data_IF_744699114181
#
_entry.id   IF_744699114181
#
_cell.length_a   1.000
_cell.length_b   1.000
_cell.length_c   1.000
_cell.angle_alpha   90.00
_cell.angle_beta   90.00
_cell.angle_gamma   90.00
#
_symmetry.space_group_name_H-M   'P 1'
#
loop_
_entity.id
_entity.type
_entity.pdbx_description
1 polymer ?
#
# COMPACT_ATOMS: atom_id res chain seq x y z
N UNK A 1 -2.96 14.75 -14.07
CA UNK A 1 -3.24 15.02 -12.38
C UNK A 1 -4.78 14.71 -12.11
N UNK A 2 -4.52 13.26 -11.23
CA UNK A 2 -5.93 13.06 -11.19
C UNK A 2 -6.18 13.57 -10.14
N UNK A 3 -7.76 13.45 -9.70
CA UNK A 3 -8.49 13.85 -8.41
C UNK A 3 -8.74 12.43 -7.79
N UNK A 4 -8.29 12.82 -6.54
CA UNK A 4 -8.41 11.89 -5.56
C UNK A 4 -9.40 12.15 -4.56
N UNK A 5 -10.46 10.83 -4.53
CA UNK A 5 -11.51 11.59 -3.14
C UNK A 5 -11.16 11.12 -1.78
N UNK A 6 -11.41 11.37 -0.99
CA UNK A 6 -10.86 11.42 0.72
C UNK A 6 -10.56 9.96 1.28
N UNK A 7 -11.05 8.58 0.95
CA UNK A 7 -10.97 7.50 1.10
C UNK A 7 -9.62 7.02 0.25
N UNK A 8 -9.09 7.81 -0.71
CA UNK A 8 -7.91 7.15 -1.73
C UNK A 8 -7.01 8.16 -0.90
N UNK A 9 -7.38 9.02 -1.07
CA UNK A 9 -6.24 10.16 -0.44
C UNK A 9 -5.76 9.38 0.49
N UNK A 10 -6.38 9.05 2.01
CA UNK A 10 -5.96 8.46 2.99
C UNK A 10 -5.29 7.05 2.78
N UNK A 11 -5.79 6.15 1.69
CA UNK A 11 -4.52 5.23 1.19
C UNK A 11 -3.49 5.19 1.27
N UNK A 12 -3.88 6.16 -0.03
CA UNK A 12 -2.56 6.57 -0.81
C UNK A 12 -1.57 7.73 0.68
N UNK A 13 -1.97 8.07 1.41
CA UNK A 13 -1.29 8.34 2.62
C UNK A 13 -0.46 7.30 3.32
N UNK A 14 -1.62 6.30 3.93
CA UNK A 14 -1.03 5.16 4.35
C UNK A 14 0.02 4.29 3.98
N UNK A 15 0.05 4.62 2.98
CA UNK A 15 0.94 3.64 1.94
C UNK A 15 2.19 4.98 2.12
N UNK A 16 2.10 5.66 2.95
CA UNK A 16 3.51 6.55 2.33
C UNK A 16 3.55 7.54 1.91
N UNK A 17 2.95 7.64 0.58
CA UNK A 17 2.88 8.57 -0.13
C UNK A 17 2.48 9.77 0.28
N UNK A 18 2.94 11.43 -0.37
CA UNK A 18 2.47 12.63 0.19
C UNK A 18 1.24 12.86 -0.92
N UNK A 19 0.16 13.38 -0.39
CA UNK A 19 -0.69 14.09 -0.28
C UNK A 19 -0.91 15.70 -0.60
N UNK A 20 -1.61 16.32 -1.78
CA UNK A 20 -2.09 17.52 -1.57
C UNK A 20 -3.41 17.82 -1.65
N UNK A 21 -4.29 19.45 -0.90
CA UNK A 21 -5.29 19.13 -0.86
C UNK A 21 -5.64 20.71 -1.36
N UNK A 22 -6.58 20.92 -2.12
CA UNK A 22 -7.77 22.05 -2.23
C UNK A 22 -8.77 22.15 -1.63
N UNK A 23 -9.84 23.68 -1.60
CA UNK A 23 -10.97 23.31 -1.23
C UNK A 23 -11.35 23.59 -3.03
N UNK A 24 -12.68 22.48 -3.33
CA UNK A 24 -13.42 22.41 -4.39
C UNK A 24 -13.81 23.83 -4.96
N UNK A 25 -13.32 23.98 -6.64
CA UNK A 25 -13.69 25.35 -7.30
C UNK A 25 -12.88 26.38 -7.08
N UNK A 26 -11.67 26.07 -6.38
CA UNK A 26 -11.08 27.20 -5.77
C UNK A 26 -9.81 27.03 -7.25
N UNK A 27 -9.05 28.00 -7.62
CA UNK A 27 -7.97 28.48 -8.95
C UNK A 27 -7.08 28.12 -8.55
N UNK A 28 -6.57 28.34 -7.33
CA UNK A 28 -5.48 27.97 -6.64
C UNK A 28 -4.94 26.83 -6.67
N UNK A 29 -3.53 26.25 -6.37
CA UNK A 29 -2.49 25.45 -6.36
C UNK A 29 -2.88 24.53 -5.40
N UNK A 30 -2.75 22.93 -5.77
CA UNK A 30 -2.77 21.81 -4.44
C UNK A 30 -1.92 22.76 -3.15
N UNK A 31 -1.81 22.74 -1.95
CA UNK A 31 -1.37 23.05 -0.96
C UNK A 31 -1.53 21.50 -0.05
N UNK A 32 -0.05 21.54 1.09
CA UNK A 32 -0.14 20.53 1.62
C UNK A 32 -1.02 20.31 2.66
N UNK A 33 -1.66 19.19 3.21
CA UNK A 33 -2.51 18.63 3.68
C UNK A 33 -2.21 19.65 5.42
N UNK A 34 -0.58 19.88 5.95
CA UNK A 34 -0.41 20.50 7.21
C UNK A 34 -1.17 22.03 7.67
N UNK A 35 -1.42 22.25 6.10
CA UNK A 35 -2.03 23.72 6.27
C UNK A 35 -3.97 23.76 6.26
N UNK A 36 -4.12 22.34 6.29
CA UNK A 36 -6.14 22.63 6.64
C UNK A 36 -6.35 21.54 8.11
N UNK A 37 -7.58 22.01 8.09
CA UNK A 37 -8.14 21.13 9.54
C UNK A 37 -8.38 19.79 9.03
N UNK A 38 -7.92 18.86 10.26
CA UNK A 38 -8.32 17.41 9.89
C UNK A 38 -9.45 16.74 9.38
N UNK A 39 -10.33 17.73 9.91
CA UNK A 39 -11.42 17.44 9.44
C UNK A 39 -11.76 17.41 7.35
N UNK A 40 -11.17 17.56 6.47
CA UNK A 40 -10.90 17.77 5.49
C UNK A 40 -11.31 16.07 4.62
N UNK A 41 -10.91 15.45 5.10
CA UNK A 41 -11.41 14.05 4.89
C UNK A 41 -12.91 13.80 5.31
N UNK A 42 -13.74 14.40 5.67
CA UNK A 42 -15.01 14.60 6.05
C UNK A 42 -15.90 15.27 5.24
N UNK A 43 -15.54 16.35 4.45
CA UNK A 43 -16.24 16.90 4.16
C UNK A 43 -16.14 16.57 2.23
N UNK A 44 -17.15 17.00 1.71
CA UNK A 44 -17.50 17.18 0.55
C UNK A 44 -16.63 18.00 -0.31
N UNK A 45 -16.18 19.23 0.50
CA UNK A 45 -15.70 20.60 -0.05
C UNK A 45 -13.96 20.71 -0.43
N UNK A 46 -13.23 19.73 -0.53
CA UNK A 46 -11.63 19.18 -0.57
C UNK A 46 -12.15 18.27 -1.67
N UNK A 47 -10.61 18.39 -2.62
CA UNK A 47 -10.10 17.69 -3.95
C UNK A 47 -8.63 17.28 -3.28
N UNK A 48 -8.76 16.37 -3.38
CA UNK A 48 -7.11 15.98 -2.98
C UNK A 48 -5.73 15.39 -4.24
N UNK A 49 -4.89 15.06 -3.98
CA UNK A 49 -4.25 14.93 -5.26
C UNK A 49 -2.90 14.22 -4.94
N UNK A 50 -2.53 13.28 -5.42
CA UNK A 50 -0.87 12.79 -5.15
C UNK A 50 0.22 13.86 -5.31
N UNK A 51 1.40 13.55 -4.56
CA UNK A 51 2.14 15.29 -4.58
C UNK A 51 2.89 14.70 -5.29
N UNK A 52 4.34 15.04 -6.23
CA UNK A 52 5.01 14.67 -7.19
C UNK A 52 5.98 14.47 -6.58
N UNK A 53 6.54 13.20 -6.98
CA UNK A 53 7.53 12.98 -6.39
C UNK A 53 8.76 13.06 -6.88
N UNK A 54 10.27 13.70 -7.28
CA UNK A 54 11.41 13.92 -8.17
C UNK A 54 12.64 12.86 -7.77
N UNK A 55 13.21 12.11 -8.83
CA UNK A 55 14.28 11.47 -8.13
C UNK A 55 15.51 12.32 -8.96
N UNK A 56 16.54 11.86 -8.87
CA UNK A 56 17.72 12.62 -9.76
C UNK A 56 18.18 11.75 -10.13
N UNK A 57 18.26 11.01 -11.77
CA UNK A 57 19.26 10.23 -11.91
C UNK A 57 20.10 10.60 -13.16
N UNK A 58 21.21 10.83 -12.30
CA UNK A 58 22.72 11.47 -12.95
C UNK A 58 22.74 12.79 -13.02
N UNK A 59 21.98 13.72 -13.98
CA UNK A 59 22.21 15.15 -14.52
C UNK A 59 20.15 15.62 -14.32
N UNK A 60 19.67 14.37 -14.77
CA UNK A 60 18.08 15.20 -15.24
C UNK A 60 17.32 15.01 -13.41
N UNK A 61 16.66 15.59 -13.31
CA UNK A 61 15.65 14.99 -12.76
C UNK A 61 14.61 14.88 -13.39
N UNK A 62 14.17 13.87 -12.77
CA UNK A 62 12.67 12.75 -13.44
C UNK A 62 11.49 13.16 -11.68
N UNK A 63 10.37 13.33 -12.92
CA UNK A 63 8.91 12.97 -12.06
C UNK A 63 8.90 11.58 -11.38
N UNK A 64 9.11 10.95 -10.86
CA UNK A 64 8.68 9.38 -10.25
C UNK A 64 7.54 9.19 -10.42
N UNK A 65 6.95 8.50 -10.95
CA UNK A 65 5.63 8.12 -11.44
C UNK A 65 4.99 7.33 -10.19
N UNK A 66 3.80 7.25 -9.68
CA UNK A 66 2.88 6.65 -8.62
C UNK A 66 3.89 5.39 -8.10
N UNK A 67 4.87 5.61 -7.00
CA UNK A 67 5.95 4.54 -6.52
C UNK A 67 5.07 3.44 -6.23
N UNK A 68 5.80 2.30 -6.61
CA UNK A 68 4.96 0.99 -6.31
C UNK A 68 4.77 0.56 -4.92
N UNK A 69 3.32 0.58 -4.38
CA UNK A 69 2.76 1.15 -2.99
C UNK A 69 3.42 0.07 -2.01
N UNK A 70 4.17 -0.75 -2.28
CA UNK A 70 4.51 -2.06 -1.40
C UNK A 70 5.46 -3.01 -1.66
N UNK A 71 6.22 -3.44 -0.75
CA UNK A 71 7.09 -4.49 -0.80
C UNK A 71 6.45 -5.96 -2.04
N UNK A 72 4.95 -6.00 -1.25
CA UNK A 72 3.67 -6.97 -1.77
C UNK A 72 3.93 -6.80 -3.68
N UNK A 73 3.62 -5.68 -3.72
CA UNK A 73 3.31 -5.22 -5.19
C UNK A 73 4.68 -4.97 -5.77
N UNK A 74 5.61 -4.86 -5.17
CA UNK A 74 7.25 -4.99 -6.26
C UNK A 74 7.25 -6.45 -6.39
N UNK A 75 7.51 -7.71 -5.44
CA UNK A 75 6.69 -8.83 -5.32
C UNK A 75 5.79 -9.54 -6.74
N UNK A 76 4.67 -8.47 -6.74
CA UNK A 76 3.43 -9.14 -7.53
C UNK A 76 3.90 -8.68 -9.10
N UNK A 77 4.42 -7.49 -9.68
CA UNK A 77 4.87 -6.95 -10.50
C UNK A 77 6.31 -7.93 -11.08
N UNK A 78 7.01 -8.00 -10.41
CA UNK A 78 8.38 -9.21 -10.91
C UNK A 78 7.41 -10.40 -10.51
N UNK A 79 6.99 -10.84 -10.34
CA UNK A 79 6.60 -12.71 -10.37
C UNK A 79 5.52 -12.43 -11.50
N UNK A 80 4.84 -11.19 -11.92
CA UNK A 80 4.79 -11.09 -13.22
C UNK A 80 5.06 -11.31 -14.43
N UNK A 81 5.95 -10.24 -14.40
CA UNK A 81 7.22 -9.86 -15.06
C UNK A 81 8.00 -11.35 -15.16
N UNK A 82 7.98 -12.20 -14.47
CA UNK A 82 9.04 -13.29 -14.56
C UNK A 82 8.35 -14.26 -14.82
N UNK A 83 6.98 -14.22 -14.66
CA UNK A 83 6.17 -15.42 -15.53
C UNK A 83 6.22 -14.88 -16.88
N UNK A 84 5.57 -13.77 -17.31
CA UNK A 84 5.47 -13.24 -18.75
C UNK A 84 7.08 -13.95 -19.93
N UNK A 85 8.54 -13.93 -18.91
CA UNK A 85 9.14 -13.72 -19.43
C UNK A 85 9.61 -15.68 -19.94
N UNK A 86 9.06 -16.25 -18.58
CA UNK A 86 9.03 -17.67 -18.84
C UNK A 86 8.01 -18.34 -19.79
N UNK A 87 6.97 -18.15 -19.75
CA UNK A 87 6.12 -18.25 -20.84
C UNK A 87 6.74 -17.98 -22.16
N UNK A 88 7.00 -16.66 -22.75
CA UNK A 88 7.59 -15.88 -23.97
C UNK A 88 8.55 -16.98 -24.22
N UNK A 89 9.16 -17.85 -23.19
CA UNK A 89 10.60 -18.63 -23.47
C UNK A 89 9.83 -20.35 -23.94
N UNK A 90 8.79 -20.52 -23.95
CA UNK A 90 8.45 -21.76 -24.21
C UNK A 90 8.32 -22.36 -22.54
N UNK A 91 8.44 -22.10 -21.45
CA UNK A 91 8.32 -22.48 -20.04
C UNK A 91 6.74 -22.38 -19.13
N UNK A 92 6.56 -23.02 -18.57
CA UNK A 92 5.28 -23.37 -17.87
C UNK A 92 5.47 -23.23 -16.32
N UNK A 93 4.92 -21.98 -14.98
CA UNK A 93 4.97 -22.51 -14.38
C UNK A 93 3.83 -23.46 -13.62
N UNK A 94 3.51 -24.51 -13.38
CA UNK A 94 2.83 -25.31 -12.63
C UNK A 94 3.17 -25.14 -11.57
N UNK A 95 2.10 -25.25 -11.12
CA UNK A 95 1.98 -24.46 -9.21
C UNK A 95 2.45 -26.06 -8.54
N UNK A 96 4.07 -25.53 -7.52
CA UNK A 96 4.53 -26.20 -6.72
C UNK A 96 3.79 -26.78 -5.65
N UNK A 97 2.84 -27.47 -5.72
CA UNK A 97 2.64 -28.43 -4.26
C UNK A 97 3.27 -28.42 -3.32
N UNK A 98 3.66 -27.22 -2.09
CA UNK A 98 4.29 -27.56 -0.91
C UNK A 98 3.46 -28.12 0.04
N UNK A 99 3.93 -29.75 0.17
CA UNK A 99 3.07 -30.57 1.17
C UNK A 99 3.87 -29.29 2.35
N UNK A 100 2.76 -29.10 2.61
CA UNK A 100 3.07 -28.44 4.43
C UNK A 100 3.62 -29.33 5.62
N UNK A 101 4.41 -29.48 5.92
CA UNK A 101 4.68 -29.84 6.80
C UNK A 101 3.46 -30.33 8.08
N UNK A 102 3.42 -31.43 8.53
CA UNK A 102 2.44 -31.85 9.61
C UNK A 102 2.98 -31.46 10.94
N UNK A 103 2.32 -30.19 11.26
CA UNK A 103 2.37 -29.54 12.69
C UNK A 103 1.79 -30.82 13.40
N UNK A 104 2.51 -31.52 14.18
CA UNK A 104 1.91 -32.37 15.07
C UNK A 104 1.33 -31.19 16.55
N UNK A 105 0.40 -30.91 16.89
CA UNK A 105 0.09 -30.01 17.66
C UNK A 105 -0.39 -31.31 19.33
N UNK A 106 0.65 -31.00 19.98
CA UNK A 106 0.91 -31.56 21.55
C UNK A 106 0.00 -30.85 22.15
N UNK A 107 -1.38 -31.18 22.42
CA UNK A 107 -2.12 -30.69 23.13
C UNK A 107 -1.48 -30.38 24.65
N UNK A 108 -1.04 -29.45 25.16
CA UNK A 108 -0.81 -29.39 26.30
C UNK A 108 -1.79 -29.31 27.47
N UNK A 109 -2.50 -30.05 28.39
CA UNK A 109 -3.29 -30.18 29.23
C UNK A 109 -2.87 -29.07 30.20
N UNK A 110 -3.81 -28.15 30.56
CA UNK A 110 -3.99 -27.23 31.93
C UNK A 110 -4.32 -28.26 32.54
N UNK A 111 -3.33 -27.88 33.94
CA UNK A 111 -3.62 -28.78 35.29
C UNK A 111 -4.99 -27.96 36.04
N UNK A 112 -5.92 -28.93 36.94
CA UNK A 112 -6.94 -28.35 37.04
C UNK A 112 -7.05 -27.76 38.37
N UNK A 113 -7.46 -26.73 38.90
CA UNK A 113 -6.72 -25.93 39.91
C UNK A 113 -8.32 -26.43 41.47
N UNK A 114 -7.60 -27.21 41.94
CA UNK A 114 -8.24 -27.43 43.10
C UNK A 114 -8.45 -26.12 44.21
N UNK A 115 -9.74 -25.89 44.23
CA UNK A 115 -9.66 -24.72 45.65
C UNK A 115 -9.97 -26.14 46.61
N UNK A 116 -8.99 -25.93 47.64
CA UNK A 116 -9.62 -26.25 48.95
C UNK A 116 -9.65 -25.03 50.15
N UNK A 117 -11.09 -24.87 50.45
CA UNK A 117 -11.39 -23.80 51.68
C UNK A 117 -11.73 -24.35 52.52
N UNK A 118 -11.12 -23.86 54.05
CA UNK A 118 -10.75 -24.48 55.27
C UNK A 118 -12.49 -24.53 55.31
#
# INVERSE_FOLDING_TARGET
>A
MDILNAKQAFETMSSGQAVLCRAVGQLLDFGELSQFPATVFFGADYEFCLAPRFMTIGQLDLEVPECIQGFDDLIDDAIAHARAFITLNGGSLDPIEVEAPAVEVETVVEPEVTTELA
#
